data_IF_294214073795
#
_entry.id   IF_294214073795
#
_cell.length_a   1.000
_cell.length_b   1.000
_cell.length_c   1.000
_cell.angle_alpha   90.00
_cell.angle_beta   90.00
_cell.angle_gamma   90.00
#
_symmetry.space_group_name_H-M   'P 1'
#
loop_
_entity.id
_entity.type
_entity.pdbx_description
1 polymer ?
#
# COMPACT_ATOMS: atom_id res chain seq x y z
N UNK A 1 -4.97 -50.97 -4.18
CA UNK A 1 -5.97 -50.51 -3.14
C UNK A 1 -5.61 -49.38 -3.53
N UNK A 2 -7.05 -48.32 -3.60
CA UNK A 2 -6.60 -47.14 -4.41
C UNK A 2 -6.60 -45.90 -4.35
N UNK A 3 -5.35 -45.25 -4.20
CA UNK A 3 -5.71 -43.72 -4.40
C UNK A 3 -6.56 -42.39 -5.02
N UNK A 4 -7.60 -42.26 -3.71
CA UNK A 4 -8.46 -41.03 -3.72
C UNK A 4 -7.02 -40.14 -4.42
N UNK A 5 -7.69 -39.72 -5.75
CA UNK A 5 -7.24 -38.66 -6.39
C UNK A 5 -8.10 -37.44 -6.12
N UNK A 6 -7.84 -36.56 -5.39
CA UNK A 6 -8.81 -35.40 -4.72
C UNK A 6 -8.85 -34.25 -5.88
N UNK A 7 -10.11 -34.35 -6.91
CA UNK A 7 -10.27 -33.24 -7.33
C UNK A 7 -9.90 -32.27 -7.35
N UNK A 8 -8.83 -31.39 -7.96
CA UNK A 8 -9.13 -29.97 -7.99
C UNK A 8 -10.37 -29.36 -8.59
N UNK A 9 -10.96 -29.03 -8.08
CA UNK A 9 -12.02 -28.18 -8.65
C UNK A 9 -11.35 -26.63 -8.54
N UNK A 10 -11.44 -26.01 -9.73
CA UNK A 10 -10.85 -24.65 -9.95
C UNK A 10 -11.82 -23.60 -8.95
N UNK A 11 -10.81 -23.03 -7.89
CA UNK A 11 -11.21 -21.62 -7.17
C UNK A 11 -11.87 -20.59 -7.92
N UNK A 12 -13.50 -20.56 -7.48
CA UNK A 12 -14.04 -18.85 -8.33
C UNK A 12 -13.28 -17.55 -7.70
N UNK A 13 -11.94 -17.34 -8.06
CA UNK A 13 -11.14 -16.14 -7.79
C UNK A 13 -11.01 -15.78 -9.20
N UNK A 14 -11.20 -16.40 -9.79
CA UNK A 14 -11.52 -15.41 -11.40
C UNK A 14 -12.41 -14.48 -11.63
N UNK A 15 -12.08 -13.54 -11.00
CA UNK A 15 -13.01 -11.71 -11.11
C UNK A 15 -12.42 -11.73 -12.62
N UNK A 16 -13.45 -12.43 -13.70
CA UNK A 16 -13.64 -12.39 -14.85
C UNK A 16 -13.13 -11.42 -15.74
N UNK A 17 -12.43 -12.21 -16.55
CA UNK A 17 -11.38 -11.47 -18.16
C UNK A 17 -12.58 -10.47 -18.37
N UNK A 18 -12.35 -9.02 -18.42
CA UNK A 18 -13.64 -8.20 -19.09
C UNK A 18 -13.60 -8.78 -20.24
N UNK A 19 -15.35 -8.38 -20.79
CA UNK A 19 -16.14 -9.42 -21.85
C UNK A 19 -15.50 -7.42 -22.83
N UNK A 20 -15.16 -8.99 -24.05
CA UNK A 20 -14.46 -7.73 -24.93
C UNK A 20 -14.89 -6.24 -25.73
N UNK A 21 -16.35 -6.31 -24.83
CA UNK A 21 -17.12 -4.94 -25.27
C UNK A 21 -16.46 -4.16 -23.71
N UNK A 22 -16.79 -4.19 -22.83
CA UNK A 22 -16.10 -3.70 -21.70
C UNK A 22 -14.53 -3.62 -21.97
N UNK A 23 -13.79 -4.47 -22.47
CA UNK A 23 -12.66 -4.14 -22.60
C UNK A 23 -12.55 -3.12 -23.82
N UNK A 24 -12.60 -2.99 -24.82
CA UNK A 24 -13.11 -1.74 -25.90
C UNK A 24 -13.36 -0.74 -25.28
N UNK A 25 -14.47 -0.78 -24.41
CA UNK A 25 -15.34 0.97 -24.05
C UNK A 25 -14.16 1.46 -22.99
N UNK A 26 -13.35 0.52 -22.06
CA UNK A 26 -12.72 1.08 -21.37
C UNK A 26 -10.98 1.56 -22.07
N UNK A 27 -10.51 0.71 -22.72
CA UNK A 27 -9.71 1.01 -23.44
C UNK A 27 -9.72 2.12 -24.30
N UNK A 28 -10.46 3.01 -24.95
CA UNK A 28 -11.30 3.55 -25.80
C UNK A 28 -11.37 5.28 -24.82
N UNK A 29 -11.71 5.24 -23.72
CA UNK A 29 -12.28 6.10 -22.72
C UNK A 29 -10.61 6.45 -22.42
N UNK A 30 -9.73 5.45 -21.53
CA UNK A 30 -8.27 5.56 -21.54
C UNK A 30 -7.90 6.28 -22.73
N UNK A 31 -7.71 6.13 -23.39
CA UNK A 31 -6.24 6.21 -24.94
C UNK A 31 -7.36 7.86 -24.76
N UNK A 32 -8.57 8.29 -25.21
CA UNK A 32 -9.12 9.58 -25.37
C UNK A 32 -8.42 10.27 -24.08
N UNK A 33 -8.58 10.04 -22.74
CA UNK A 33 -8.03 10.96 -21.53
C UNK A 33 -6.43 11.08 -21.70
N UNK A 34 -5.90 10.46 -22.15
CA UNK A 34 -4.60 10.32 -22.18
C UNK A 34 -4.46 11.08 -23.64
N UNK A 35 -4.23 11.05 -24.61
CA UNK A 35 -4.27 11.75 -25.64
C UNK A 35 -4.45 13.11 -25.79
N UNK A 36 -6.10 13.41 -25.16
CA UNK A 36 -5.87 14.50 -24.92
C UNK A 36 -5.01 15.75 -23.80
N UNK A 37 -5.16 14.95 -22.35
CA UNK A 37 -3.99 15.88 -21.48
C UNK A 37 -3.30 15.69 -22.21
N UNK A 38 -2.28 14.79 -22.51
CA UNK A 38 -0.73 14.81 -23.28
C UNK A 38 -0.61 15.87 -24.51
N UNK A 39 -1.80 16.38 -25.09
CA UNK A 39 -1.32 16.74 -26.35
C UNK A 39 -1.04 16.06 -27.27
N UNK A 40 -0.95 14.46 -27.44
CA UNK A 40 -0.24 13.85 -28.57
C UNK A 40 -1.32 14.00 -29.39
N UNK A 41 -0.76 13.72 -31.03
CA UNK A 41 -1.67 13.48 -31.96
C UNK A 41 -1.99 12.22 -32.18
N UNK A 42 -2.75 11.61 -33.53
CA UNK A 42 -2.60 10.09 -33.97
C UNK A 42 -3.78 9.06 -32.78
N UNK A 43 -4.71 9.98 -31.97
CA UNK A 43 -5.71 9.05 -31.10
C UNK A 43 -6.46 8.22 -31.91
N UNK A 44 -6.81 8.20 -33.40
CA UNK A 44 -7.75 7.67 -34.09
C UNK A 44 -6.93 6.53 -34.65
N UNK A 45 -5.81 6.63 -35.16
CA UNK A 45 -4.92 5.49 -35.54
C UNK A 45 -4.46 4.84 -34.66
N UNK A 46 -4.26 5.66 -33.29
CA UNK A 46 -4.16 4.16 -32.20
C UNK A 46 -5.13 3.68 -31.88
N UNK A 47 -6.40 4.05 -31.69
CA UNK A 47 -7.11 3.46 -31.74
C UNK A 47 -7.81 2.52 -32.41
N UNK A 48 -7.62 2.53 -33.52
CA UNK A 48 -7.93 1.76 -34.92
C UNK A 48 -6.79 0.39 -34.56
N UNK A 49 -6.37 0.57 -34.48
CA UNK A 49 -5.39 -0.47 -33.96
C UNK A 49 -5.03 -1.41 -32.71
N UNK A 50 -5.94 -0.43 -31.74
CA UNK A 50 -6.23 -1.18 -30.25
C UNK A 50 -7.36 -2.04 -30.13
N UNK A 51 -8.28 -1.47 -30.82
CA UNK A 51 -9.41 -2.28 -31.34
C UNK A 51 -9.24 -3.16 -32.12
N UNK A 52 -8.22 -3.37 -33.35
CA UNK A 52 -8.01 -4.65 -33.51
C UNK A 52 -6.81 -5.76 -32.88
N UNK A 53 -6.35 -5.06 -32.24
CA UNK A 53 -5.61 -6.17 -31.51
C UNK A 53 -6.95 -6.85 -30.58
N UNK A 54 -7.19 -6.32 -29.63
CA UNK A 54 -8.72 -6.20 -28.52
C UNK A 54 -9.24 -8.05 -29.66
N UNK A 55 -10.09 -7.43 -30.68
CA UNK A 55 -10.62 -8.66 -31.54
C UNK A 55 -10.09 -9.04 -31.56
N UNK A 56 -8.80 -9.45 -32.17
CA UNK A 56 -7.70 -10.54 -32.03
C UNK A 56 -7.29 -11.71 -31.60
N UNK A 57 -7.26 -10.48 -29.91
CA UNK A 57 -6.50 -11.21 -28.84
C UNK A 57 -7.25 -11.27 -27.71
N UNK A 58 -8.34 -10.80 -27.69
CA UNK A 58 -9.01 -10.49 -26.43
C UNK A 58 -8.45 -9.65 -25.46
N UNK A 59 -7.24 -8.65 -25.98
CA UNK A 59 -6.30 -8.12 -24.84
C UNK A 59 -5.91 -6.97 -25.49
N UNK A 60 -5.02 -5.66 -25.00
CA UNK A 60 -4.04 -4.71 -26.08
C UNK A 60 -3.04 -4.49 -25.37
N UNK A 61 -2.24 -4.29 -25.92
CA UNK A 61 -0.67 -3.67 -25.10
C UNK A 61 -0.43 -2.00 -24.92
N UNK A 62 -0.42 -1.78 -23.97
CA UNK A 62 -0.24 0.25 -23.96
C UNK A 62 1.52 0.69 -24.23
N UNK A 63 1.46 0.94 -24.39
CA UNK A 63 3.04 1.64 -25.08
C UNK A 63 3.66 1.96 -23.80
N UNK A 64 4.90 2.20 -23.84
CA UNK A 64 5.51 2.83 -22.39
C UNK A 64 5.00 4.45 -21.97
N UNK A 65 4.53 4.93 -22.73
CA UNK A 65 4.36 6.25 -22.70
C UNK A 65 3.10 6.22 -22.12
N UNK A 66 1.84 5.30 -22.48
CA UNK A 66 0.39 4.76 -22.24
C UNK A 66 0.24 4.70 -20.61
N UNK A 67 1.61 3.38 -20.50
CA UNK A 67 1.38 2.92 -18.79
C UNK A 67 2.08 4.18 -18.25
N UNK A 68 3.40 4.63 -18.51
CA UNK A 68 3.42 5.95 -17.83
C UNK A 68 2.75 6.28 -17.27
N UNK A 69 1.99 7.69 -18.43
CA UNK A 69 0.37 8.77 -17.95
C UNK A 69 -0.24 7.38 -17.28
N UNK A 70 -0.97 6.27 -17.45
CA UNK A 70 -1.99 5.70 -16.54
C UNK A 70 -1.89 5.54 -15.53
N UNK A 71 -0.29 5.17 -15.27
CA UNK A 71 0.10 4.69 -13.73
C UNK A 71 -0.47 6.46 -12.70
N UNK A 72 0.14 7.34 -13.40
CA UNK A 72 0.64 8.85 -13.06
C UNK A 72 -1.37 9.18 -12.49
N UNK A 73 -2.14 8.80 -13.91
CA UNK A 73 -3.50 9.21 -13.67
C UNK A 73 -3.89 8.23 -12.16
N UNK A 74 -3.98 7.02 -12.69
CA UNK A 74 -3.99 6.10 -10.87
C UNK A 74 -3.49 6.67 -9.61
N UNK A 75 -2.39 7.50 -9.79
CA UNK A 75 -2.35 7.92 -8.50
C UNK A 75 -3.01 9.23 -8.10
N UNK A 76 -3.43 10.19 -9.11
CA UNK A 76 -3.96 11.10 -8.94
C UNK A 76 -5.64 11.06 -8.99
N UNK A 77 -6.44 9.53 -9.20
CA UNK A 77 -7.54 9.27 -9.02
C UNK A 77 -7.89 8.75 -7.53
N UNK A 78 -6.47 8.16 -6.92
CA UNK A 78 -6.70 7.50 -5.66
C UNK A 78 -7.37 8.66 -4.80
N UNK A 79 -8.46 8.33 -4.42
CA UNK A 79 -9.13 8.89 -3.52
C UNK A 79 -9.47 8.67 -1.85
N UNK A 80 -8.08 7.97 -1.47
CA UNK A 80 -7.50 7.80 -0.14
C UNK A 80 -6.38 8.06 -0.19
N UNK A 81 -5.56 9.03 -1.34
CA UNK A 81 -4.31 9.35 -0.92
C UNK A 81 -4.51 11.28 -0.55
N UNK A 82 -4.20 11.90 0.38
CA UNK A 82 -3.76 13.27 0.60
C UNK A 82 -2.50 13.70 -0.45
N UNK A 83 -1.46 12.85 -0.34
CA UNK A 83 -0.37 13.16 -1.35
C UNK A 83 -0.46 13.59 -2.66
N UNK A 84 -1.56 13.65 -3.18
CA UNK A 84 -1.52 13.53 -4.79
C UNK A 84 -0.88 15.00 -5.43
N UNK A 85 -0.94 15.87 -4.36
CA UNK A 85 -0.36 16.91 -5.91
C UNK A 85 1.04 16.65 -6.38
N UNK A 86 2.16 15.46 -5.89
CA UNK A 86 2.66 15.00 -6.52
C UNK A 86 2.69 14.10 -7.93
N UNK A 87 1.37 13.84 -8.39
CA UNK A 87 1.19 12.69 -9.25
C UNK A 87 2.06 13.00 -10.52
N UNK A 88 2.17 14.32 -10.80
CA UNK A 88 2.57 14.21 -12.25
C UNK A 88 5.00 14.01 -11.79
N UNK A 89 5.29 13.88 -10.82
CA UNK A 89 6.35 13.19 -10.61
C UNK A 89 6.36 12.39 -10.51
N UNK A 90 5.75 11.05 -10.42
CA UNK A 90 6.14 9.74 -10.75
C UNK A 90 7.09 9.41 -11.42
N UNK A 91 7.69 8.51 -11.15
CA UNK A 91 8.79 7.92 -12.11
C UNK A 91 8.42 6.51 -12.36
N UNK A 92 7.86 6.31 -13.64
CA UNK A 92 7.39 4.75 -13.43
C UNK A 92 8.46 4.02 -14.00
N UNK A 93 9.12 2.95 -13.85
CA UNK A 93 9.51 1.48 -14.25
C UNK A 93 8.93 0.48 -15.34
N UNK A 94 9.04 0.37 -16.63
CA UNK A 94 8.41 -0.50 -17.44
C UNK A 94 8.75 -1.62 -17.49
N UNK A 95 8.40 -2.45 -16.43
CA UNK A 95 9.03 -4.11 -16.41
C UNK A 95 8.26 -5.31 -16.49
N UNK A 96 7.17 -4.72 -17.47
CA UNK A 96 6.33 -5.89 -18.23
C UNK A 96 6.61 -7.09 -18.90
N UNK A 97 7.88 -6.81 -19.22
CA UNK A 97 8.45 -8.33 -19.53
C UNK A 97 9.19 -9.14 -18.48
N UNK A 98 9.57 -8.43 -17.31
CA UNK A 98 9.69 -9.17 -15.94
C UNK A 98 8.81 -9.92 -15.59
N UNK A 99 8.85 -11.16 -15.54
CA UNK A 99 8.01 -12.36 -14.68
C UNK A 99 8.63 -13.48 -13.81
N UNK A 100 10.20 -13.42 -14.19
CA UNK A 100 10.74 -14.70 -13.01
C UNK A 100 10.79 -14.32 -11.88
N UNK A 101 10.80 -14.96 -10.70
CA UNK A 101 10.50 -14.39 -9.23
C UNK A 101 12.16 -13.55 -9.55
N UNK A 102 13.06 -14.41 -9.52
CA UNK A 102 15.04 -13.55 -9.21
C UNK A 102 14.98 -12.53 -9.85
N UNK A 103 14.43 -12.15 -11.05
CA UNK A 103 14.53 -10.76 -11.61
C UNK A 103 13.87 -9.63 -11.22
N UNK A 104 12.31 -9.71 -11.11
CA UNK A 104 11.55 -9.07 -9.59
C UNK A 104 12.15 -9.33 -8.45
N UNK A 105 12.46 -9.76 -7.96
CA UNK A 105 13.54 -9.69 -6.55
C UNK A 105 14.50 -8.64 -6.91
N UNK A 106 15.16 -8.98 -7.80
CA UNK A 106 16.33 -7.97 -8.68
C UNK A 106 15.74 -6.01 -8.41
N UNK A 107 15.04 -6.62 -9.54
CA UNK A 107 14.21 -5.10 -9.34
C UNK A 107 13.38 -4.34 -8.44
N UNK A 108 13.11 -5.07 -7.57
CA UNK A 108 12.34 -4.97 -6.07
C UNK A 108 13.40 -4.13 -5.48
N UNK A 109 14.83 -4.96 -5.08
CA UNK A 109 15.91 -3.85 -4.51
C UNK A 109 16.44 -2.60 -5.50
N UNK A 110 16.78 -2.85 -6.62
CA UNK A 110 16.67 -1.58 -7.74
C UNK A 110 15.81 -0.74 -7.00
N UNK A 111 14.40 -0.73 -7.21
CA UNK A 111 13.44 -0.23 -6.87
C UNK A 111 13.35 0.74 -5.55
N UNK A 112 14.05 -0.40 -4.62
CA UNK A 112 14.55 0.32 -3.06
C UNK A 112 15.59 1.23 -3.10
N UNK A 113 16.82 1.06 -3.74
CA UNK A 113 17.74 1.98 -4.26
C UNK A 113 17.19 3.31 -4.80
N UNK A 114 16.75 3.53 -5.86
CA UNK A 114 16.51 4.27 -7.20
C UNK A 114 15.67 5.50 -5.98
N UNK A 115 14.41 4.85 -5.35
CA UNK A 115 13.49 5.67 -4.56
C UNK A 115 13.90 6.22 -3.34
N UNK A 116 15.27 5.80 -2.96
CA UNK A 116 16.35 5.96 -1.38
C UNK A 116 16.25 7.57 -2.26
N UNK A 117 17.12 7.48 -3.37
CA UNK A 117 17.96 8.57 -3.50
C UNK A 117 18.08 9.94 -2.30
N UNK A 118 19.10 9.31 -1.66
CA UNK A 118 20.36 9.70 -0.95
C UNK A 118 19.03 10.53 0.54
N UNK A 119 17.94 10.13 0.96
CA UNK A 119 16.94 10.32 1.79
C UNK A 119 16.55 11.30 1.17
N UNK A 120 16.11 11.59 -0.14
CA UNK A 120 15.17 12.92 -0.58
C UNK A 120 14.61 11.78 -1.28
N UNK A 121 13.64 10.87 -0.97
CA UNK A 121 12.73 9.70 -1.36
C UNK A 121 11.96 10.56 -2.70
N UNK A 122 12.33 9.57 -3.43
CA UNK A 122 11.57 9.94 -4.95
C UNK A 122 9.93 8.79 -4.73
N UNK A 123 9.40 9.53 -5.51
CA UNK A 123 8.28 8.83 -5.80
C UNK A 123 8.65 7.83 -7.64
N UNK A 124 8.56 6.29 -6.92
CA UNK A 124 8.76 5.49 -8.30
C UNK A 124 7.50 4.46 -8.32
N UNK A 125 7.67 3.77 -9.29
CA UNK A 125 6.20 2.45 -9.53
C UNK A 125 7.07 1.66 -10.35
N UNK A 126 6.94 0.42 -10.12
CA UNK A 126 7.83 -0.47 -11.05
C UNK A 126 6.37 -1.07 -11.95
N UNK A 127 6.17 -1.62 -12.51
CA UNK A 127 5.05 -1.92 -13.24
C UNK A 127 5.45 -3.52 -13.89
N UNK A 128 5.21 -4.52 -13.32
CA UNK A 128 5.70 -5.97 -13.63
C UNK A 128 4.86 -6.94 -14.98
N UNK A 129 5.32 -7.80 -15.21
CA UNK A 129 4.60 -8.64 -16.18
C UNK A 129 3.55 -9.50 -15.16
N UNK A 130 2.55 -10.01 -16.33
CA UNK A 130 1.45 -10.94 -15.76
C UNK A 130 2.25 -11.97 -14.83
N UNK A 131 1.51 -13.02 -14.16
CA UNK A 131 1.83 -14.00 -13.10
C UNK A 131 2.64 -13.85 -12.22
N UNK A 132 3.30 -12.62 -11.64
CA UNK A 132 4.13 -12.08 -10.90
C UNK A 132 3.12 -11.69 -9.50
N UNK A 133 3.67 -12.09 -8.08
CA UNK A 133 2.64 -11.43 -7.40
C UNK A 133 3.93 -11.47 -6.34
N UNK A 134 3.51 -10.50 -5.20
CA UNK A 134 4.55 -9.95 -3.80
C UNK A 134 3.47 -10.18 -3.18
N UNK A 135 3.79 -11.26 -1.70
CA UNK A 135 2.71 -11.40 -0.98
C UNK A 135 2.66 -10.54 0.32
N UNK A 136 3.51 -9.86 0.32
CA UNK A 136 3.73 -8.62 1.25
C UNK A 136 2.76 -7.80 0.97
N UNK A 137 2.40 -6.64 1.97
CA UNK A 137 1.42 -5.51 1.61
C UNK A 137 2.35 -4.70 1.47
N UNK A 138 3.66 -4.51 1.69
CA UNK A 138 4.74 -3.59 1.53
C UNK A 138 6.12 -3.88 1.25
N UNK A 139 6.82 -4.27 1.37
CA UNK A 139 8.25 -4.47 0.29
C UNK A 139 8.92 -4.19 1.82
N UNK A 140 9.17 -3.63 3.02
CA UNK A 140 9.35 -3.57 3.82
C UNK A 140 8.33 -3.43 4.82
N UNK A 141 8.55 -4.24 5.79
CA UNK A 141 7.37 -4.42 7.14
C UNK A 141 8.19 -5.46 7.77
N UNK A 142 8.01 -5.35 9.55
CA UNK A 142 8.24 -6.27 10.63
C UNK A 142 7.15 -6.83 10.81
N UNK A 143 8.33 -8.20 11.01
CA UNK A 143 6.82 -9.21 11.37
C UNK A 143 6.31 -9.70 12.97
N UNK A 144 5.09 -10.06 12.96
CA UNK A 144 4.59 -10.16 13.96
C UNK A 144 4.53 -11.45 14.79
N UNK A 145 4.77 -11.88 15.55
CA UNK A 145 5.00 -13.71 16.57
C UNK A 145 4.20 -13.49 17.73
N UNK A 146 2.70 -14.12 17.21
CA UNK A 146 1.88 -14.81 18.26
C UNK A 146 2.90 -15.64 19.44
N UNK A 147 2.87 -15.17 20.72
CA UNK A 147 3.11 -15.74 21.68
C UNK A 147 2.23 -16.65 22.77
N UNK A 148 2.75 -17.18 23.26
CA UNK A 148 1.77 -18.93 23.79
C UNK A 148 1.09 -17.88 24.86
N UNK A 149 0.69 -17.03 25.40
CA UNK A 149 0.43 -16.23 26.28
C UNK A 149 -0.39 -15.15 25.21
N UNK A 150 -1.39 -15.61 24.30
CA UNK A 150 -1.70 -14.43 23.08
C UNK A 150 -1.48 -12.74 23.31
N UNK A 151 -0.50 -12.96 23.08
CA UNK A 151 0.30 -11.49 22.71
C UNK A 151 1.46 -11.65 21.94
N UNK A 152 1.44 -10.49 20.71
CA UNK A 152 2.12 -10.22 19.90
C UNK A 152 3.72 -9.79 19.71
N UNK A 153 4.83 -10.25 19.56
CA UNK A 153 6.14 -9.97 19.71
C UNK A 153 6.34 -8.81 18.18
N UNK A 154 6.68 -7.79 18.12
CA UNK A 154 6.85 -7.21 16.87
C UNK A 154 5.26 -6.18 16.59
N UNK A 155 4.87 -6.51 15.07
CA UNK A 155 3.96 -5.77 14.62
C UNK A 155 2.63 -6.63 14.59
N UNK A 156 1.39 -6.23 15.18
CA UNK A 156 0.51 -7.35 15.54
C UNK A 156 -0.88 -7.36 13.58
N UNK A 157 -0.29 -5.95 13.21
CA UNK A 157 -1.10 -6.34 11.73
C UNK A 157 -0.36 -7.28 11.06
N UNK A 158 0.81 -7.73 11.03
CA UNK A 158 1.45 -8.34 10.30
C UNK A 158 1.42 -10.23 11.23
N UNK A 159 0.98 -10.30 11.88
CA UNK A 159 0.70 -11.87 12.59
C UNK A 159 0.49 -12.95 11.57
N UNK A 160 -0.78 -12.40 10.85
CA UNK A 160 -1.33 -13.18 9.96
C UNK A 160 -0.23 -13.58 8.54
N UNK A 161 0.20 -12.70 8.33
CA UNK A 161 1.23 -12.85 7.06
C UNK A 161 2.39 -13.45 7.47
N UNK A 162 3.26 -13.08 8.80
CA UNK A 162 4.05 -14.06 9.55
C UNK A 162 3.83 -15.65 9.64
N UNK A 163 2.83 -15.86 10.27
CA UNK A 163 2.72 -17.47 10.51
C UNK A 163 2.14 -18.04 9.05
N UNK A 164 1.67 -17.17 7.85
CA UNK A 164 1.26 -17.58 6.72
C UNK A 164 2.78 -18.34 5.89
N UNK A 165 4.25 -17.16 6.16
CA UNK A 165 5.55 -17.30 5.40
C UNK A 165 6.25 -18.70 6.66
N UNK A 166 5.47 -18.18 8.07
CA UNK A 166 6.16 -19.63 8.40
C UNK A 166 6.10 -20.88 7.91
N UNK A 167 4.63 -21.02 7.98
CA UNK A 167 3.81 -22.73 7.47
C UNK A 167 4.53 -22.79 6.07
N UNK A 168 4.76 -21.56 5.34
CA UNK A 168 5.60 -21.82 4.00
C UNK A 168 7.12 -22.09 4.19
N UNK A 169 7.73 -22.02 5.07
CA UNK A 169 8.94 -22.71 5.62
C UNK A 169 10.00 -21.07 5.89
N UNK A 170 9.38 -19.82 5.93
CA UNK A 170 10.53 -18.86 6.91
C UNK A 170 10.66 -19.39 8.04
N UNK A 171 11.92 -19.15 8.75
CA UNK A 171 12.41 -20.09 9.85
C UNK A 171 11.75 -18.71 11.03
N UNK A 172 11.35 -17.57 10.42
CA UNK A 172 11.32 -16.47 11.32
C UNK A 172 13.09 -15.54 11.16
N UNK A 173 12.79 -14.40 12.13
CA UNK A 173 13.55 -13.44 12.17
C UNK A 173 14.05 -13.79 13.38
N UNK A 174 15.51 -12.58 14.36
CA UNK A 174 16.02 -12.83 15.26
C UNK A 174 15.05 -12.63 16.72
N UNK A 175 13.80 -12.73 16.53
CA UNK A 175 12.96 -12.97 17.92
C UNK A 175 12.98 -11.30 18.06
N UNK A 176 12.43 -10.23 17.29
CA UNK A 176 12.97 -8.79 17.80
C UNK A 176 11.60 -7.95 17.88
N UNK A 177 11.24 -6.48 17.89
CA UNK A 177 10.31 -6.21 17.63
C UNK A 177 10.35 -5.49 16.34
N UNK A 178 11.43 -5.37 15.12
CA UNK A 178 11.55 -5.00 14.51
C UNK A 178 12.22 -5.82 13.42
N UNK A 179 11.65 -6.99 13.74
CA UNK A 179 12.42 -7.86 12.36
C UNK A 179 12.02 -8.12 10.86
N UNK A 180 12.72 -7.82 10.37
CA UNK A 180 12.00 -7.55 8.65
C UNK A 180 11.77 -8.87 8.15
N UNK A 181 10.00 -8.42 7.21
CA UNK A 181 10.00 -9.88 6.60
C UNK A 181 11.04 -10.68 5.44
N UNK A 182 10.90 -11.73 4.76
CA UNK A 182 11.62 -11.94 3.98
C UNK A 182 10.49 -11.08 2.64
N UNK A 183 10.81 -10.72 1.25
CA UNK A 183 9.73 -11.11 0.24
C UNK A 183 9.45 -11.95 -0.28
N UNK A 184 8.59 -12.32 -0.30
CA UNK A 184 7.78 -13.48 -0.87
C UNK A 184 7.26 -13.20 -2.36
N UNK A 185 7.62 -13.64 -3.10
CA UNK A 185 7.43 -13.45 -4.36
C UNK A 185 6.93 -14.77 -5.12
N UNK A 186 5.20 -15.01 -4.92
CA UNK A 186 4.41 -15.60 -5.67
C UNK A 186 4.25 -15.80 -7.17
N UNK A 187 4.56 -16.76 -7.69
CA UNK A 187 4.61 -17.11 -9.63
C UNK A 187 4.15 -18.51 -9.81
N UNK A 188 2.94 -18.99 -10.57
CA UNK A 188 3.12 -19.76 -11.21
C UNK A 188 2.48 -20.74 -9.87
N UNK A 189 1.75 -20.62 -9.27
CA UNK A 189 1.23 -21.31 -7.85
C UNK A 189 2.31 -21.93 -6.79
N UNK A 190 3.51 -20.94 -6.74
CA UNK A 190 4.70 -21.39 -6.11
C UNK A 190 5.72 -20.19 -5.22
N UNK A 191 5.72 -20.08 -4.31
CA UNK A 191 6.28 -18.88 -3.38
C UNK A 191 7.67 -19.13 -3.02
N UNK A 192 8.81 -18.35 -3.54
CA UNK A 192 10.17 -18.15 -3.31
C UNK A 192 10.40 -16.72 -2.25
N UNK A 193 11.12 -17.05 -1.50
CA UNK A 193 11.63 -15.79 -0.79
C UNK A 193 13.05 -15.64 -0.87
N UNK A 194 13.06 -14.25 -0.47
CA UNK A 194 14.15 -13.61 -0.61
C UNK A 194 14.59 -12.39 0.63
N UNK A 195 15.75 -12.48 1.30
CA UNK A 195 16.49 -11.33 1.82
C UNK A 195 16.31 -10.46 1.59
N UNK A 196 16.03 -9.24 1.94
CA UNK A 196 16.34 -7.98 1.34
C UNK A 196 17.69 -7.36 2.14
N UNK A 197 18.95 -7.38 1.05
CA UNK A 197 20.01 -6.41 1.27
C UNK A 197 19.96 -5.62 2.19
N UNK A 198 20.94 -5.65 3.31
CA UNK A 198 20.48 -4.52 4.59
C UNK A 198 20.65 -2.87 4.64
N UNK A 199 21.39 -2.80 3.20
CA UNK A 199 21.65 -1.59 2.33
C UNK A 199 20.56 -1.27 1.45
N UNK A 200 19.20 -1.87 1.32
CA UNK A 200 17.99 -1.74 0.45
C UNK A 200 17.13 -1.02 2.22
N UNK A 201 17.13 -1.79 3.08
CA UNK A 201 16.31 -1.76 4.38
C UNK A 201 17.28 -0.47 5.19
N UNK A 202 16.87 0.87 5.18
CA UNK A 202 17.11 1.76 5.83
C UNK A 202 16.08 2.01 6.85
N UNK A 203 16.44 2.19 7.81
CA UNK A 203 15.68 2.67 9.25
C UNK A 203 16.26 3.72 9.77
N UNK A 204 14.89 4.53 10.48
CA UNK A 204 15.12 5.59 11.52
C UNK A 204 15.07 5.44 12.76
N UNK A 205 16.47 4.89 13.92
CA UNK A 205 15.93 4.94 14.75
C UNK A 205 15.46 6.48 15.68
N UNK A 206 14.80 6.52 16.31
CA UNK A 206 13.53 7.57 16.86
C UNK A 206 13.94 7.70 18.35
N UNK A 207 14.21 9.28 18.18
CA UNK A 207 14.62 10.23 19.38
C UNK A 207 13.86 11.47 18.93
N UNK A 208 14.04 11.94 20.62
CA UNK A 208 12.89 13.47 21.03
C UNK A 208 14.06 14.53 21.10
N UNK A 209 13.76 15.40 20.91
CA UNK A 209 14.16 16.63 21.27
C UNK A 209 14.59 17.02 22.49
N UNK A 210 13.37 17.14 22.95
CA UNK A 210 13.12 17.24 24.54
C UNK A 210 13.35 16.19 25.26
N UNK A 211 13.42 15.00 25.26
CA UNK A 211 12.85 13.94 25.92
C UNK A 211 14.65 12.62 25.91
N UNK A 212 15.43 12.98 26.54
CA UNK A 212 16.58 12.24 26.49
C UNK A 212 16.16 10.57 27.06
N UNK A 213 15.03 10.30 27.83
CA UNK A 213 14.52 8.86 27.66
C UNK A 213 14.36 8.53 26.71
N UNK A 214 13.70 9.31 25.41
CA UNK A 214 12.97 8.35 24.49
C UNK A 214 13.67 7.60 23.67
N UNK A 215 15.15 7.63 23.79
CA UNK A 215 15.70 6.36 23.27
C UNK A 215 15.55 5.42 23.57
N UNK A 216 15.40 4.88 24.95
CA UNK A 216 15.67 3.88 25.74
C UNK A 216 13.82 2.72 25.21
N UNK A 217 13.18 3.20 25.01
CA UNK A 217 12.52 3.08 24.18
C UNK A 217 12.73 2.05 22.98
N UNK A 218 13.68 2.31 22.71
CA UNK A 218 14.18 1.56 21.32
C UNK A 218 13.64 1.17 20.05
N UNK A 219 12.60 2.35 19.89
CA UNK A 219 11.64 2.94 18.77
C UNK A 219 12.60 3.02 17.38
N UNK A 220 12.17 2.54 15.94
CA UNK A 220 12.51 2.91 15.20
C UNK A 220 11.38 2.22 13.86
N UNK A 221 11.85 2.89 12.70
CA UNK A 221 10.86 2.42 11.64
C UNK A 221 11.64 2.67 10.28
N UNK A 222 11.30 1.63 9.32
CA UNK A 222 12.05 1.98 7.97
C UNK A 222 11.42 3.09 7.66
N UNK A 223 12.14 3.63 7.06
CA UNK A 223 12.17 5.21 5.81
C UNK A 223 11.55 5.25 4.52
N UNK A 224 11.41 3.79 3.92
CA UNK A 224 10.67 3.95 2.54
C UNK A 224 9.37 3.14 2.88
N UNK A 225 8.34 3.73 2.30
CA UNK A 225 6.80 3.25 2.23
C UNK A 225 7.04 2.69 0.88
N UNK A 226 6.87 1.86 0.22
CA UNK A 226 6.54 0.91 -0.64
C UNK A 226 5.30 -0.05 -0.52
N UNK A 227 4.20 0.33 -1.14
CA UNK A 227 2.72 -0.48 -1.34
C UNK A 227 3.02 -1.84 -2.39
N UNK A 228 2.66 -2.86 -2.08
CA UNK A 228 2.92 -3.85 -2.97
C UNK A 228 1.75 -4.66 -2.98
N UNK A 229 0.49 -4.98 -2.44
CA UNK A 229 -0.59 -5.43 -2.25
C UNK A 229 -1.93 -4.94 -3.53
N UNK A 230 -1.09 -3.87 -4.05
CA UNK A 230 -2.12 -3.03 -5.14
C UNK A 230 -2.18 -3.98 -6.00
N UNK A 231 -3.30 -3.67 -7.15
CA UNK A 231 -2.80 -3.32 -8.49
C UNK A 231 -3.39 -2.77 -9.63
N UNK A 232 -2.61 -2.36 -10.18
CA UNK A 232 -2.80 -1.42 -11.24
C UNK A 232 -3.98 -1.58 -11.89
N UNK A 233 -4.98 -0.60 -12.35
CA UNK A 233 -5.86 -1.02 -13.34
C UNK A 233 -6.04 0.13 -14.60
N UNK A 234 -5.96 0.33 -15.51
CA UNK A 234 -5.84 0.97 -16.74
C UNK A 234 -5.79 0.59 -17.74
N UNK A 235 -7.67 1.04 -18.66
CA UNK A 235 -7.85 0.98 -19.98
C UNK A 235 -8.47 -0.57 -19.90
N UNK A 236 -8.72 -0.90 -19.34
CA UNK A 236 -9.54 -2.66 -18.92
C UNK A 236 -8.53 -3.57 -18.74
N UNK A 237 -6.99 -3.38 -18.30
CA UNK A 237 -5.87 -3.80 -18.08
C UNK A 237 -5.95 -4.08 -16.50
N UNK A 238 -5.26 -5.00 -16.25
CA UNK A 238 -5.16 -5.50 -14.57
C UNK A 238 -3.33 -5.66 -14.69
N UNK A 239 -2.93 -5.25 -13.95
CA UNK A 239 -1.32 -5.17 -13.76
C UNK A 239 -1.32 -5.99 -11.96
N UNK A 240 -1.30 -6.92 -11.92
CA UNK A 240 -1.22 -7.23 -10.85
C UNK A 240 0.02 -6.90 -9.43
N UNK A 241 1.15 -6.94 -10.08
CA UNK A 241 2.49 -6.45 -9.55
C UNK A 241 3.06 -5.32 -10.38
N UNK A 242 2.14 -3.56 -8.84
CA UNK A 242 2.94 -2.86 -9.64
C UNK A 242 3.13 -1.69 -7.95
N UNK A 243 4.63 -2.45 -7.49
CA UNK A 243 4.89 -2.02 -6.30
C UNK A 243 5.17 -0.16 -6.56
N UNK A 244 4.59 0.86 -5.89
CA UNK A 244 4.97 2.31 -5.37
C UNK A 244 5.21 2.79 -4.40
N UNK A 245 6.34 3.22 -4.34
CA UNK A 245 6.58 4.03 -3.24
C UNK A 245 6.35 5.67 -2.97
N UNK A 246 5.99 6.42 -2.15
CA UNK A 246 6.05 7.67 -1.71
C UNK A 246 7.15 7.70 -0.50
N UNK A 247 6.78 9.03 0.19
CA UNK A 247 7.69 9.21 1.39
C UNK A 247 6.38 8.72 2.30
N UNK A 248 6.89 9.06 3.60
CA UNK A 248 5.72 8.86 5.11
C UNK A 248 5.02 10.59 5.12
N UNK A 249 3.85 10.35 5.23
CA UNK A 249 2.88 11.19 6.33
C UNK A 249 3.64 10.56 7.72
N UNK A 250 4.04 11.92 8.53
CA UNK A 250 4.73 11.39 10.14
C UNK A 250 3.55 10.59 10.62
N UNK A 251 1.81 10.99 11.00
CA UNK A 251 0.71 10.04 11.42
C UNK A 251 0.54 8.63 10.37
N UNK A 252 1.18 8.23 10.15
CA UNK A 252 0.94 7.06 9.40
C UNK A 252 2.20 6.48 10.29
N UNK A 253 3.57 6.73 10.52
CA UNK A 253 4.47 5.80 11.62
C UNK A 253 3.27 6.52 13.33
N UNK A 254 3.79 7.13 13.67
CA UNK A 254 3.84 7.75 14.70
C UNK A 254 1.57 7.85 15.05
N UNK A 255 0.81 8.19 14.47
CA UNK A 255 -0.46 8.08 14.71
C UNK A 255 -0.89 6.81 14.78
N UNK A 256 -0.33 5.59 13.50
CA UNK A 256 -1.25 4.58 13.43
C UNK A 256 -0.10 3.50 13.75
N UNK A 257 1.31 3.27 13.11
CA UNK A 257 1.99 1.95 13.19
C UNK A 257 2.15 1.94 14.91
N UNK A 258 3.17 3.15 15.59
CA UNK A 258 3.60 3.47 17.09
C UNK A 258 2.55 3.28 18.01
N UNK A 259 1.40 4.20 17.59
CA UNK A 259 0.17 4.77 18.72
C UNK A 259 -0.80 3.52 18.60
N UNK A 260 -1.60 2.94 17.85
CA UNK A 260 -2.76 1.98 17.44
C UNK A 260 -2.87 0.92 18.72
N UNK A 261 -3.70 0.48 19.13
CA UNK A 261 -3.66 -0.54 20.55
C UNK A 261 -3.46 -2.02 19.71
N UNK A 262 -4.15 -2.05 18.54
CA UNK A 262 -3.68 -3.28 17.65
C UNK A 262 -2.45 -3.43 16.91
N UNK A 263 -1.73 -2.38 17.57
CA UNK A 263 -0.44 -2.18 16.62
C UNK A 263 1.03 -2.48 17.72
N UNK A 264 1.67 -1.28 17.80
CA UNK A 264 2.88 -1.44 18.94
C UNK A 264 2.36 -0.63 19.82
N UNK A 265 1.53 0.11 20.23
CA UNK A 265 0.78 0.12 21.70
C UNK A 265 1.62 1.15 22.67
N UNK A 266 2.53 1.99 21.59
CA UNK A 266 3.62 2.97 22.35
C UNK A 266 2.99 3.98 23.38
N UNK A 267 1.51 3.92 22.91
CA UNK A 267 1.26 5.63 23.57
C UNK A 267 1.35 5.18 25.72
N UNK A 268 1.34 4.27 26.30
CA UNK A 268 1.09 3.87 27.24
C UNK A 268 2.61 4.17 27.85
N UNK A 269 3.48 3.86 27.08
CA UNK A 269 5.25 3.84 27.26
C UNK A 269 5.53 5.35 27.23
N UNK A 270 5.15 5.89 26.41
CA UNK A 270 5.23 7.58 26.73
C UNK A 270 4.68 8.30 27.36
N UNK A 271 3.62 7.93 27.79
CA UNK A 271 3.09 8.47 28.95
C UNK A 271 3.89 8.91 30.30
N UNK A 272 4.46 7.18 30.44
CA UNK A 272 5.32 7.01 31.63
C UNK A 272 6.50 7.79 31.53
N UNK A 273 7.30 8.03 30.59
CA UNK A 273 8.30 8.51 30.42
C UNK A 273 7.92 10.35 30.72
N UNK A 274 6.91 10.41 29.94
CA UNK A 274 6.46 12.39 30.68
C UNK A 274 5.76 12.21 31.84
N UNK A 275 5.74 11.38 32.76
CA UNK A 275 5.28 11.34 34.12
C UNK A 275 3.95 12.15 34.28
N UNK A 276 2.68 11.28 32.77
CA UNK A 276 1.48 11.71 32.85
C UNK A 276 0.57 10.99 33.54
N UNK A 277 -0.69 10.85 34.49
CA UNK A 277 -1.67 10.48 35.13
C UNK A 277 -2.17 9.36 33.87
N UNK A 278 -2.36 8.51 33.76
CA UNK A 278 -3.13 7.61 32.72
C UNK A 278 -4.21 7.16 33.63
N UNK A 279 -4.36 7.30 34.87
CA UNK A 279 -5.32 6.56 35.20
C UNK A 279 -7.24 6.82 35.11
N UNK A 280 -7.45 8.60 34.29
CA UNK A 280 -8.22 8.89 33.45
C UNK A 280 -8.61 9.36 32.21
N UNK A 281 -9.07 9.70 31.32
CA UNK A 281 -9.22 10.08 30.12
C UNK A 281 -9.03 11.14 29.79
N UNK A 282 -10.27 11.92 30.99
CA UNK A 282 -10.29 13.52 31.37
C UNK A 282 -8.76 13.97 30.85
N UNK A 283 -7.64 13.05 31.58
CA UNK A 283 -6.06 14.04 31.94
C UNK A 283 -5.53 14.55 30.53
N UNK A 284 -6.24 13.71 29.45
CA UNK A 284 -6.00 13.90 28.22
C UNK A 284 -4.67 13.41 27.88
N UNK A 285 -4.23 12.10 28.56
CA UNK A 285 -2.72 11.63 28.61
C UNK A 285 -2.58 10.96 27.05
N UNK A 286 -3.64 10.43 26.71
CA UNK A 286 -3.35 9.82 25.09
C UNK A 286 -3.02 10.51 24.02
N UNK A 287 -3.34 12.06 24.34
CA UNK A 287 -3.51 12.82 23.13
C UNK A 287 -2.01 13.87 23.77
N UNK A 288 -1.62 14.09 24.72
CA UNK A 288 -0.01 14.58 24.85
C UNK A 288 0.79 13.69 24.80
N UNK A 289 0.77 12.42 24.85
CA UNK A 289 1.55 11.42 24.68
C UNK A 289 1.83 11.16 22.89
N UNK A 290 0.11 11.21 21.87
CA UNK A 290 0.16 11.40 20.75
C UNK A 290 1.10 12.40 20.12
N UNK A 291 0.87 13.82 20.86
CA UNK A 291 1.70 14.65 20.08
C UNK A 291 3.07 14.01 20.32
N UNK A 292 3.85 14.00 21.33
CA UNK A 292 5.34 13.75 21.48
C UNK A 292 5.43 12.76 20.78
N UNK A 293 5.23 11.66 20.35
CA UNK A 293 5.30 10.63 20.19
C UNK A 293 5.63 10.92 18.12
N UNK A 294 4.38 12.06 18.05
CA UNK A 294 4.31 12.50 16.33
C UNK A 294 5.91 13.51 16.38
N UNK A 295 5.74 14.29 17.09
CA UNK A 295 7.00 14.70 17.51
C UNK A 295 8.81 14.14 17.21
N UNK A 296 8.93 13.12 18.25
CA UNK A 296 10.42 12.63 18.15
C UNK A 296 10.41 11.79 16.31
N UNK A 297 8.90 11.51 15.95
CA UNK A 297 9.21 10.75 14.35
C UNK A 297 10.07 11.90 13.79
N UNK A 298 9.12 13.34 13.18
CA UNK A 298 9.41 14.01 12.66
C UNK A 298 10.95 14.53 12.78
N UNK A 299 11.40 14.85 13.68
CA UNK A 299 12.47 15.34 14.70
C UNK A 299 13.56 14.57 14.06
N UNK A 300 13.39 13.08 14.16
CA UNK A 300 14.26 11.64 13.76
C UNK A 300 15.22 11.73 12.39
N UNK A 301 13.34 12.12 11.80
CA UNK A 301 13.52 12.16 10.01
C UNK A 301 14.13 13.22 9.82
N UNK A 302 14.36 13.84 10.18
CA UNK A 302 14.58 15.45 9.87
C UNK A 302 16.71 15.11 10.41
N UNK A 303 16.45 14.63 11.54
CA UNK A 303 17.95 14.85 12.02
C UNK A 303 18.86 13.89 11.35
N UNK A 304 17.91 12.72 10.63
CA UNK A 304 18.83 11.40 9.72
C UNK A 304 18.35 12.26 8.23
N UNK A 305 18.32 13.41 7.89
CA UNK A 305 18.20 13.86 6.85
C UNK A 305 17.11 13.00 6.02
N UNK A 306 15.96 12.47 6.02
CA UNK A 306 14.92 11.39 5.57
C UNK A 306 14.32 12.15 5.11
N UNK A 307 13.70 12.28 3.84
CA UNK A 307 11.93 12.97 3.27
C UNK A 307 11.06 12.59 4.34
N UNK A 308 10.28 13.30 4.84
CA UNK A 308 9.16 12.83 5.56
C UNK A 308 8.18 14.28 5.23
N UNK A 309 7.13 14.08 5.28
CA UNK A 309 5.81 15.14 5.64
C UNK A 309 5.29 15.34 7.01
N UNK A 310 4.99 16.69 7.32
CA UNK A 310 3.82 16.65 8.10
C UNK A 310 2.22 16.66 7.97
N UNK A 311 1.13 16.86 8.45
CA UNK A 311 0.39 16.56 8.36
C UNK A 311 -0.79 18.25 7.97
N UNK A 312 0.06 18.96 8.61
CA UNK A 312 -0.41 20.30 8.58
C UNK A 312 -0.12 20.58 6.98
N UNK A 313 1.02 20.66 6.61
CA UNK A 313 1.40 20.78 5.05
C UNK A 313 1.42 19.59 4.23
N UNK A 314 0.55 18.44 4.26
CA UNK A 314 0.45 17.96 3.52
C UNK A 314 -0.62 18.28 2.73
N UNK A 315 -1.79 18.75 3.59
CA UNK A 315 -3.01 19.15 3.70
C UNK A 315 -3.68 20.25 3.19
N UNK A 316 -2.89 21.31 3.03
CA UNK A 316 -2.40 22.49 2.21
C UNK A 316 -1.75 22.17 1.19
N UNK A 317 -0.96 21.34 0.94
CA UNK A 317 -1.18 20.60 -0.58
C UNK A 317 -1.72 20.00 -1.46
N UNK A 318 -2.78 19.54 -0.60
CA UNK A 318 -3.64 18.26 -1.27
C UNK A 318 -4.74 19.70 -1.33
N UNK A 319 -5.24 20.91 -0.63
CA UNK A 319 -6.06 21.91 -1.32
C UNK A 319 -5.49 22.36 -3.01
N UNK A 320 -4.39 22.80 -2.54
CA UNK A 320 -3.81 23.62 -3.67
C UNK A 320 -3.42 22.19 -4.77
N UNK A 321 -3.77 21.17 -5.05
CA UNK A 321 -3.80 19.83 -5.82
C UNK A 321 -5.45 20.40 -6.39
N UNK A 322 -6.50 19.85 -5.16
CA UNK A 322 -7.99 20.55 -5.91
C UNK A 322 -8.15 21.99 -6.10
N UNK A 323 -7.31 22.54 -5.70
CA UNK A 323 -7.69 24.30 -7.16
C UNK A 323 -7.04 23.80 -8.42
N UNK A 324 -5.94 23.00 -8.46
CA UNK A 324 -5.49 23.24 -10.26
C UNK A 324 -6.43 22.04 -10.69
N UNK A 325 -6.73 21.17 -9.97
CA UNK A 325 -8.04 20.10 -10.75
C UNK A 325 -9.16 20.98 -10.89
N UNK A 326 -9.68 21.96 -10.09
CA UNK A 326 -11.09 22.49 -10.29
C UNK A 326 -10.42 23.78 -12.00
N UNK A 327 -9.64 23.97 -11.80
CA UNK A 327 -8.82 24.81 -13.01
C UNK A 327 -9.10 24.20 -14.01
N UNK A 328 -8.53 23.16 -14.18
CA UNK A 328 -8.45 22.08 -15.16
C UNK A 328 -10.34 21.79 -15.30
N UNK A 329 -11.19 22.44 -15.06
CA UNK A 329 -12.36 21.80 -15.29
C UNK A 329 -12.61 20.52 -14.69
N UNK A 330 -12.35 20.04 -13.75
CA UNK A 330 -12.33 18.51 -12.99
C UNK A 330 -12.42 18.49 -11.36
N UNK A 331 -13.53 17.46 -10.94
CA UNK A 331 -13.44 17.48 -9.79
C UNK A 331 -13.31 16.73 -9.18
N UNK A 332 -12.29 17.03 -7.58
CA UNK A 332 -11.16 15.56 -6.98
C UNK A 332 -12.57 14.63 -6.39
N UNK A 333 -12.44 13.50 -6.41
CA UNK A 333 -12.77 12.70 -5.58
C UNK A 333 -12.30 12.14 -4.38
N UNK A 334 -12.68 11.82 -3.32
CA UNK A 334 -11.83 12.11 -1.93
C UNK A 334 -12.92 10.90 -1.34
N UNK A 335 -12.86 10.12 -0.08
CA UNK A 335 -12.93 9.43 1.14
C UNK A 335 -12.25 10.43 2.41
N UNK A 336 -13.25 10.81 2.42
CA UNK A 336 -12.93 11.95 3.91
C UNK A 336 -12.36 11.69 4.66
N UNK A 337 -12.89 10.43 5.32
CA UNK A 337 -12.18 9.48 6.15
C UNK A 337 -10.05 9.16 5.85
N UNK A 338 -10.09 9.11 5.45
CA UNK A 338 -8.89 8.85 4.60
C UNK A 338 -7.78 10.02 4.32
N UNK A 339 -8.58 10.76 4.18
CA UNK A 339 -7.87 12.09 3.87
C UNK A 339 -7.47 13.21 4.83
N UNK A 340 -8.15 13.30 6.10
CA UNK A 340 -8.59 13.94 7.17
C UNK A 340 -7.24 13.03 8.19
N UNK A 341 -6.68 13.64 8.77
CA UNK A 341 -4.96 13.29 9.16
C UNK A 341 -5.78 12.31 10.95
N UNK A 342 -5.42 11.95 11.40
CA UNK A 342 -5.85 11.25 12.63
C UNK A 342 -5.37 12.23 13.92
N UNK A 343 -4.60 12.97 13.92
CA UNK A 343 -3.76 13.61 14.64
C UNK A 343 -4.52 15.45 14.68
N UNK A 344 -4.82 16.03 15.44
CA UNK A 344 -5.68 17.53 15.31
C UNK A 344 -6.31 17.72 14.22
N UNK A 345 -7.37 17.20 13.38
CA UNK A 345 -8.19 17.01 12.37
C UNK A 345 -8.74 18.60 12.03
N UNK A 346 -9.19 18.93 13.17
CA UNK A 346 -9.96 20.26 12.71
C UNK A 346 -8.87 21.40 12.72
N UNK A 347 -7.55 20.81 13.18
CA UNK A 347 -6.45 22.19 12.62
C UNK A 347 -6.73 22.44 10.92
N UNK A 348 -6.66 21.33 10.48
CA UNK A 348 -6.23 21.28 8.92
C UNK A 348 -7.67 21.47 8.04
N UNK A 349 -7.27 22.07 6.91
CA UNK A 349 -7.94 22.71 6.27
C UNK A 349 -9.30 21.88 5.50
N UNK A 350 -8.73 20.20 5.10
CA UNK A 350 -9.51 19.55 5.23
C UNK A 350 -10.92 18.88 5.61
N UNK A 351 -10.69 19.11 6.72
CA UNK A 351 -11.58 18.77 7.45
C UNK A 351 -13.01 19.43 7.18
N UNK A 352 -13.02 20.46 6.89
CA UNK A 352 -14.07 21.66 6.78
C UNK A 352 -14.15 21.13 5.13
N UNK A 353 -13.50 20.29 4.65
CA UNK A 353 -14.09 19.75 3.34
C UNK A 353 -15.11 18.46 3.01
N UNK A 354 -16.03 18.71 1.67
CA UNK A 354 -16.83 17.33 1.34
C UNK A 354 -16.36 17.17 0.15
N UNK A 355 -16.37 15.57 0.24
CA UNK A 355 -15.80 14.51 -0.72
C UNK A 355 -16.77 13.84 -1.55
N UNK A 356 -16.77 13.51 -2.85
CA UNK A 356 -17.58 12.26 -2.92
C UNK A 356 -16.26 11.23 -4.05
N UNK A 357 -16.63 9.83 -2.96
CA UNK A 357 -16.27 8.49 -2.26
C UNK A 357 -16.49 8.13 -3.83
N UNK A 358 -15.81 8.94 -5.39
CA UNK A 358 -16.22 8.26 -6.49
C UNK A 358 -14.79 7.65 -6.71
N UNK A 359 -15.05 6.49 -7.81
CA UNK A 359 -13.51 5.50 -7.91
C UNK A 359 -13.36 5.40 -9.78
N UNK A 360 -12.82 6.69 -9.85
CA UNK A 360 -12.49 6.60 -11.24
C UNK A 360 -11.05 5.72 -11.81
N UNK A 361 -11.55 5.40 -13.04
CA UNK A 361 -10.27 5.07 -13.55
C UNK A 361 -9.53 5.35 -14.60
N UNK A 362 -8.10 5.27 -14.86
CA UNK A 362 -7.25 4.27 -13.83
C UNK A 362 -7.18 4.17 -12.38
N UNK A 363 -7.08 3.39 -11.39
CA UNK A 363 -7.09 3.41 -10.26
C UNK A 363 -5.85 2.60 -9.87
N UNK A 364 -5.78 2.31 -8.41
CA UNK A 364 -5.26 1.35 -7.77
C UNK A 364 -6.39 0.75 -6.78
N UNK A 365 -6.43 -1.01 -6.80
CA UNK A 365 -7.54 -1.84 -6.17
C UNK A 365 -6.64 -3.13 -5.20
N UNK A 366 -7.19 -2.81 -4.20
CA UNK A 366 -6.89 -4.14 -3.27
C UNK A 366 -6.48 -5.35 -3.97
N UNK A 367 -6.28 -6.03 -3.31
CA UNK A 367 -6.22 -7.68 -4.14
C UNK A 367 -6.37 -8.63 -2.74
N UNK A 368 -7.11 -9.90 -3.38
CA UNK A 368 -7.04 -10.86 -2.80
C UNK A 368 -6.16 -11.37 -1.76
N UNK A 369 -5.72 -11.31 -0.74
CA UNK A 369 -4.43 -11.80 0.08
C UNK A 369 -4.74 -13.39 0.29
N UNK A 370 -2.95 -13.41 -0.24
CA UNK A 370 -2.61 -15.17 -0.69
C UNK A 370 -2.91 -15.51 0.80
N UNK A 371 -2.75 -15.18 1.60
CA UNK A 371 -2.88 -15.61 3.54
C UNK A 371 -4.01 -15.06 3.92
N UNK A 372 -5.15 -14.28 3.15
CA UNK A 372 -6.58 -14.51 3.89
C UNK A 372 -7.06 -15.73 4.69
N UNK A 373 -7.67 -15.68 5.54
CA UNK A 373 -7.73 -16.66 5.53
C UNK A 373 -8.92 -17.09 4.32
N UNK A 374 -9.14 -18.73 4.26
CA UNK A 374 -9.78 -19.01 3.28
C UNK A 374 -11.45 -18.89 4.12
N UNK A 375 -12.29 -18.19 3.86
CA UNK A 375 -13.90 -18.23 4.20
C UNK A 375 -14.32 -19.35 3.98
N UNK A 376 -14.19 -20.38 4.74
CA UNK A 376 -14.52 -21.78 5.03
C UNK A 376 -16.17 -20.94 4.52
N UNK A 377 -16.83 -21.42 3.74
CA UNK A 377 -18.07 -21.13 3.21
C UNK A 377 -18.91 -21.76 4.84
N UNK A 378 -19.46 -21.52 5.29
CA UNK A 378 -20.04 -22.47 6.29
C UNK A 378 -20.88 -23.37 5.32
N UNK A 379 -21.07 -24.49 6.02
CA UNK A 379 -22.08 -25.12 4.86
C UNK A 379 -23.36 -24.75 4.67
N UNK A 380 -23.52 -24.47 3.61
CA UNK A 380 -25.21 -24.03 3.72
C UNK A 380 -26.06 -24.68 4.60
N UNK A 381 -26.68 -24.13 5.65
CA UNK A 381 -27.91 -24.61 6.45
C UNK A 381 -28.49 -24.81 5.87
N UNK A 382 -29.22 -25.83 5.36
CA UNK A 382 -30.29 -25.78 4.65
C UNK A 382 -31.23 -24.96 5.64
N UNK A 383 -32.65 -24.13 5.36
CA UNK A 383 -33.43 -23.63 6.11
C UNK A 383 -34.83 -24.66 6.73
N UNK A 384 -34.77 -25.26 5.83
CA UNK A 384 -35.63 -26.32 6.36
C UNK A 384 -35.13 -27.66 7.43
N UNK A 385 -34.04 -27.21 8.16
CA UNK A 385 -33.66 -28.57 9.07
C UNK A 385 -33.59 -28.10 10.26
N UNK A 386 -34.63 -28.19 11.00
CA UNK A 386 -34.64 -27.85 12.34
C UNK A 386 -34.37 -28.66 12.93
N UNK A 387 -33.26 -29.20 13.81
CA UNK A 387 -33.05 -30.13 14.66
C UNK A 387 -34.18 -30.86 15.48
N UNK A 388 -35.49 -31.87 15.34
CA UNK A 388 -35.80 -32.24 16.77
C UNK A 388 -35.06 -32.71 17.59
N UNK A 389 -34.80 -32.04 18.80
CA UNK A 389 -33.85 -32.58 20.08
C UNK A 389 -35.30 -33.89 20.39
N UNK A 390 -34.51 -34.76 21.05
CA UNK A 390 -35.04 -35.85 21.93
C UNK A 390 -34.88 -35.29 23.21
#
# INVERSE_FOLDING_TARGET
MEARRADFSPDPGHQGVPSGESLIREARRFLRVVYAEQGWSGWAARWSEVRAEIQRTACWTPTSAELTYGAKLAWRNSARCVGRSYWPSLVVRDLRTVTRPDEVFAHLVTHLHDAWNGGQIRALMSVFGPGVRVVNDQLIRYAGYCQADGTVLGDPKNAELTRYLQHLGWSGGPGTPFDVLPIAIESHGSVKFYELPADAVREVPLSHPDFAWFTELGLKWHALPVISDLRLEMGGLRFACAPFSGWYLQTEIAARNLADADRYHQLPAVARGMGLDTRRARTLWQDRALVELNVAVLHSFDAAGVKISDHHTVTRHFVRFEERERQAGRRVAGRWSWLVPPLSPATTPVYHRRYEDRHDNPNFYPQTRLWAPSRRQAPARCPFHVPRDP
#
